data_IF_641409971279
#
_entry.id   IF_641409971279
#
_cell.length_a   1.000
_cell.length_b   1.000
_cell.length_c   1.000
_cell.angle_alpha   90.00
_cell.angle_beta   90.00
_cell.angle_gamma   90.00
#
_symmetry.space_group_name_H-M   'P 1'
#
loop_
_entity.id
_entity.type
_entity.pdbx_description
1 polymer ?
#
# COMPACT_ATOMS: atom_id res chain seq x y z
N UNK A 1 9.91 -8.00 -4.39
CA UNK A 1 9.80 -6.23 -4.43
C UNK A 1 10.94 -5.70 -4.97
N UNK A 2 12.10 -5.87 -5.34
CA UNK A 2 13.58 -4.86 -5.29
C UNK A 2 13.19 -4.33 -7.27
N UNK A 3 12.21 -4.73 -7.71
CA UNK A 3 11.86 -3.75 -9.05
C UNK A 3 10.76 -2.73 -8.56
N UNK A 4 10.88 -2.79 -7.41
CA UNK A 4 9.63 -1.19 -6.87
C UNK A 4 10.11 -0.29 -6.31
N UNK A 5 11.64 -0.51 -6.10
CA UNK A 5 12.45 0.32 -5.55
C UNK A 5 13.08 1.64 -6.00
N UNK A 6 12.70 1.89 -7.35
CA UNK A 6 13.34 2.71 -8.64
C UNK A 6 12.34 4.26 -8.20
N UNK A 7 12.23 5.27 -9.12
CA UNK A 7 11.63 6.35 -8.75
C UNK A 7 9.93 5.80 -8.64
N UNK A 8 9.47 6.60 -7.99
CA UNK A 8 8.17 6.84 -7.25
C UNK A 8 7.56 8.34 -7.40
N UNK A 9 6.43 8.21 -7.70
CA UNK A 9 5.18 9.63 -7.10
C UNK A 9 4.74 9.46 -5.63
N UNK A 10 4.91 10.10 -5.17
CA UNK A 10 4.45 10.58 -3.27
C UNK A 10 3.29 11.73 -3.32
N UNK A 11 2.33 11.22 -2.90
CA UNK A 11 1.08 11.90 -2.24
C UNK A 11 0.85 11.87 -0.98
N UNK A 12 0.93 13.06 -0.60
CA UNK A 12 0.79 12.97 1.10
C UNK A 12 -0.71 13.68 1.04
N UNK A 13 -1.18 13.57 2.28
CA UNK A 13 -2.79 13.70 3.10
C UNK A 13 -2.31 14.12 4.45
N UNK A 14 -3.24 15.33 5.18
CA UNK A 14 -3.00 15.39 6.33
C UNK A 14 -3.83 14.26 6.86
N UNK A 15 -4.93 13.69 6.59
CA UNK A 15 -6.05 13.07 6.96
C UNK A 15 -5.40 11.17 7.39
N UNK A 16 -5.58 10.90 8.13
CA UNK A 16 -5.04 9.76 8.48
C UNK A 16 -6.57 8.37 8.43
N UNK A 17 -6.12 7.07 7.72
CA UNK A 17 -7.03 6.35 7.46
C UNK A 17 -7.66 5.60 8.80
N UNK A 18 -8.97 5.55 8.56
CA UNK A 18 -9.30 4.66 9.82
C UNK A 18 -9.45 3.17 9.16
N UNK A 19 -10.03 2.04 10.19
CA UNK A 19 -10.06 0.77 9.97
C UNK A 19 -10.81 0.55 9.14
N UNK A 20 -11.81 0.92 8.84
CA UNK A 20 -12.80 1.00 7.25
C UNK A 20 -12.19 1.10 6.25
N UNK A 21 -11.42 2.03 6.34
CA UNK A 21 -10.91 2.55 4.90
C UNK A 21 -9.62 1.72 4.52
N UNK A 22 -9.13 1.60 5.23
CA UNK A 22 -8.25 0.11 5.04
C UNK A 22 -8.75 -1.16 4.75
N UNK A 23 -9.63 -1.28 5.37
CA UNK A 23 -10.44 -3.06 4.91
C UNK A 23 -10.86 -2.37 3.24
N UNK A 24 -11.82 -1.03 3.36
CA UNK A 24 -12.29 -1.37 2.27
C UNK A 24 -10.66 -0.58 0.65
N UNK A 25 -10.15 -0.08 1.19
CA UNK A 25 -8.81 -0.07 -0.05
C UNK A 25 -8.60 -1.58 -0.53
N UNK A 26 -7.74 -2.33 0.60
CA UNK A 26 -7.41 -4.16 1.04
C UNK A 26 -8.47 -4.31 -0.33
N UNK A 27 -9.92 -4.65 -0.35
CA UNK A 27 -10.91 -4.82 -0.39
C UNK A 27 -10.68 -4.45 -2.33
N UNK A 28 -10.48 -3.84 -2.98
CA UNK A 28 -9.79 -3.03 -4.00
C UNK A 28 -9.76 -3.34 -4.91
N UNK A 29 -8.16 -4.01 -4.33
CA UNK A 29 -7.34 -4.49 -5.08
C UNK A 29 -7.87 -5.96 -5.40
N UNK A 30 -9.07 -6.95 -4.93
CA UNK A 30 -9.48 -7.70 -5.30
C UNK A 30 -10.83 -8.20 -5.96
N UNK A 31 -10.89 -7.07 -6.52
CA UNK A 31 -12.25 -6.60 -7.53
C UNK A 31 -13.96 -6.82 -6.97
N UNK A 32 -13.67 -6.21 -5.57
CA UNK A 32 -15.52 -6.52 -4.34
C UNK A 32 -16.11 -4.89 -4.34
N UNK A 33 -17.05 -5.12 -5.15
CA UNK A 33 -18.03 -3.82 -4.95
C UNK A 33 -17.72 -3.68 -3.42
N UNK A 34 -18.30 -2.78 -2.56
CA UNK A 34 -18.56 -2.14 -1.41
C UNK A 34 -19.88 -1.97 -1.69
N UNK A 35 -20.68 -2.28 -1.19
CA UNK A 35 -22.46 -1.72 -1.05
C UNK A 35 -22.25 -1.24 -0.13
N UNK A 36 -22.25 0.23 -0.20
CA UNK A 36 -22.38 1.01 0.92
C UNK A 36 -22.89 2.46 0.07
N UNK A 37 -24.53 2.65 -0.16
CA UNK A 37 -25.16 3.63 -0.99
C UNK A 37 -25.12 5.00 -0.69
N UNK A 38 -24.34 5.29 0.66
CA UNK A 38 -24.35 6.83 1.53
C UNK A 38 -23.17 7.28 1.53
N UNK A 39 -22.39 7.00 0.80
CA UNK A 39 -21.21 7.54 0.51
C UNK A 39 -20.71 7.94 -0.71
N UNK A 40 -20.77 8.95 -1.30
CA UNK A 40 -20.44 9.52 -2.98
C UNK A 40 -18.89 9.63 -2.76
N UNK A 41 -18.11 8.94 -3.46
CA UNK A 41 -17.16 8.81 -4.00
C UNK A 41 -16.10 7.58 -2.95
N UNK A 42 -16.37 6.92 -2.27
CA UNK A 42 -15.89 6.31 -1.65
C UNK A 42 -14.60 4.72 -2.01
N UNK A 43 -13.79 5.24 -2.94
CA UNK A 43 -12.70 4.66 -3.09
C UNK A 43 -12.29 3.63 -4.41
N UNK A 44 -13.82 3.35 -5.06
CA UNK A 44 -13.70 2.01 -5.79
C UNK A 44 -13.09 2.78 -7.06
N UNK A 45 -13.06 3.66 -7.85
CA UNK A 45 -13.04 4.22 -8.93
C UNK A 45 -11.43 4.93 -9.64
N UNK A 46 -11.77 6.25 -8.62
CA UNK A 46 -10.20 7.33 -8.18
C UNK A 46 -9.05 6.57 -7.63
N UNK A 47 -9.15 5.38 -7.21
CA UNK A 47 -7.62 4.52 -6.79
C UNK A 47 -6.97 3.74 -8.05
N UNK A 48 -7.82 3.17 -9.04
CA UNK A 48 -7.96 2.68 -9.99
C UNK A 48 -6.55 3.39 -10.70
N UNK A 49 -7.28 4.36 -10.79
CA UNK A 49 -5.99 5.65 -11.85
C UNK A 49 -4.45 4.99 -11.17
N UNK A 50 -4.10 4.77 -10.37
CA UNK A 50 -2.37 4.55 -9.99
C UNK A 50 -2.06 3.39 -9.99
N UNK A 51 -3.22 2.24 -10.95
CA UNK A 51 -2.51 0.94 -11.12
C UNK A 51 -2.38 1.39 -13.17
N UNK A 52 -2.65 2.53 -13.39
CA UNK A 52 -2.11 3.34 -14.74
C UNK A 52 -0.58 3.16 -14.68
N UNK A 53 -0.20 3.67 -13.19
CA UNK A 53 1.18 4.18 -13.07
C UNK A 53 2.07 2.79 -12.39
N UNK A 54 1.31 2.13 -11.45
CA UNK A 54 2.31 1.13 -10.93
C UNK A 54 1.41 -0.04 -10.12
N UNK A 55 1.77 -1.27 -10.35
CA UNK A 55 1.16 -2.27 -9.90
C UNK A 55 1.38 -3.28 -8.37
N UNK A 56 2.13 -2.26 -7.70
CA UNK A 56 2.27 -2.34 -6.06
C UNK A 56 2.60 -1.20 -5.81
N UNK A 57 1.36 -0.75 -5.39
CA UNK A 57 1.24 0.95 -4.42
C UNK A 57 1.32 0.28 -2.91
N UNK A 58 1.85 1.67 -2.42
CA UNK A 58 1.93 1.31 -0.87
C UNK A 58 1.28 2.89 -0.38
N UNK A 59 1.33 2.17 1.01
CA UNK A 59 1.05 4.14 2.36
C UNK A 59 1.06 3.61 3.16
N UNK A 60 1.57 4.51 4.14
CA UNK A 60 1.61 5.04 5.55
C UNK A 60 0.27 5.35 6.00
N UNK A 61 -0.36 5.09 6.94
CA UNK A 61 -1.07 5.77 7.67
C UNK A 61 -1.45 5.70 9.12
N UNK A 62 -1.23 6.75 10.08
CA UNK A 62 -0.59 6.10 11.37
C UNK A 62 -0.36 5.04 11.61
N UNK A 63 -0.18 3.94 12.59
CA UNK A 63 0.72 2.99 12.71
C UNK A 63 1.02 1.94 11.32
N UNK A 64 -0.04 2.04 10.71
CA UNK A 64 0.19 1.20 9.77
C UNK A 64 0.88 1.39 8.22
N UNK A 65 2.16 0.51 7.76
CA UNK A 65 2.04 0.54 6.29
C UNK A 65 0.78 -0.59 5.59
N UNK A 66 0.44 0.04 4.56
CA UNK A 66 -0.20 -1.16 3.53
C UNK A 66 0.29 -1.37 1.95
N UNK A 67 0.54 -2.47 1.78
CA UNK A 67 0.93 -3.15 0.08
C UNK A 67 -0.22 -3.28 -0.22
N UNK A 68 -0.60 -2.76 -1.66
CA UNK A 68 -1.84 -3.04 -2.99
C UNK A 68 -1.18 -4.44 -3.67
N UNK A 69 -1.55 -5.52 -3.98
CA UNK A 69 -1.17 -6.02 -5.23
C UNK A 69 -2.04 -6.83 -5.53
N UNK A 70 -2.59 -6.52 -6.60
CA UNK A 70 -4.20 -7.32 -7.19
C UNK A 70 -3.80 -8.62 -7.82
N UNK A 71 -2.71 -8.68 -8.10
CA UNK A 71 -2.36 -9.97 -9.10
C UNK A 71 -1.49 -10.69 -7.87
N UNK A 72 -1.75 -10.44 -7.13
CA UNK A 72 -1.05 -11.67 -5.58
C UNK A 72 0.30 -11.66 -6.55
N UNK A 73 1.53 -11.37 -7.03
CA UNK A 73 2.48 -11.30 -8.06
C UNK A 73 3.85 -10.96 -6.96
N UNK A 74 3.81 -9.73 -5.84
CA UNK A 74 5.36 -8.99 -5.31
C UNK A 74 5.31 -9.49 -4.07
N UNK A 75 3.96 -9.78 -3.48
CA UNK A 75 3.98 -9.73 -1.54
C UNK A 75 4.53 -11.41 -1.40
N UNK A 76 5.05 -11.47 -0.59
CA UNK A 76 5.43 -12.71 -0.13
C UNK A 76 4.70 -13.94 0.18
N UNK A 77 5.05 -14.96 0.21
CA UNK A 77 4.11 -16.59 0.31
C UNK A 77 3.51 -16.14 1.73
N UNK A 78 2.44 -16.30 2.47
CA UNK A 78 1.69 -16.60 3.34
C UNK A 78 0.93 -18.33 3.49
N UNK A 79 0.97 -18.29 5.07
CA UNK A 79 0.29 -19.79 5.39
C UNK A 79 0.40 -21.29 4.46
N UNK A 80 -0.27 -22.25 4.63
CA UNK A 80 -0.66 -23.36 4.28
C UNK A 80 -1.46 -23.94 3.72
N UNK A 81 -1.60 -24.31 2.29
CA UNK A 81 -0.89 -24.16 1.35
C UNK A 81 -0.66 -22.63 1.33
N UNK A 82 0.85 -22.35 0.42
CA UNK A 82 1.29 -21.37 0.51
C UNK A 82 0.87 -20.55 -0.70
N UNK A 83 0.32 -19.32 -0.34
CA UNK A 83 -0.31 -18.33 -1.13
C UNK A 83 -0.04 -16.86 -1.53
N UNK A 84 -0.21 -16.22 -1.96
CA UNK A 84 0.70 -14.67 -1.81
C UNK A 84 -1.05 -14.14 -2.16
N UNK A 85 -1.03 -13.15 -0.86
CA UNK A 85 -2.22 -12.16 -0.91
C UNK A 85 -2.18 -11.38 -1.61
N UNK A 86 -3.06 -10.60 -2.02
CA UNK A 86 -3.60 -9.60 -3.13
C UNK A 86 -2.92 -8.44 -2.00
N UNK A 87 -2.77 -8.35 -1.19
CA UNK A 87 -2.57 -7.11 -0.05
C UNK A 87 -2.66 -7.38 1.35
N UNK A 88 -1.49 -6.35 1.59
CA UNK A 88 -0.80 -6.81 3.02
C UNK A 88 -1.19 -5.60 3.72
N UNK A 89 -1.61 -5.32 5.46
CA UNK A 89 -1.68 -4.31 6.26
C UNK A 89 -0.65 -4.67 7.09
N UNK A 90 0.20 -4.05 7.75
CA UNK A 90 1.43 -4.03 8.46
C UNK A 90 1.22 -2.84 9.99
N UNK A 91 1.24 -3.41 11.10
CA UNK A 91 1.21 -2.47 12.17
C UNK A 91 2.87 -2.94 12.41
N UNK A 92 3.32 -1.23 11.77
CA UNK A 92 4.77 -1.54 11.90
C UNK A 92 5.01 -0.94 13.45
N UNK A 93 4.42 -0.74 14.36
CA UNK A 93 5.23 -0.14 15.85
C UNK A 93 5.35 -1.85 16.53
N UNK A 94 4.26 -2.65 16.00
CA UNK A 94 4.10 -3.78 16.71
C UNK A 94 5.10 -5.10 16.25
N UNK A 95 4.82 -4.85 14.48
CA UNK A 95 6.31 -5.75 14.13
C UNK A 95 7.26 -5.16 13.68
N UNK A 96 8.35 -5.80 13.56
CA UNK A 96 9.31 -5.48 13.36
C UNK A 96 10.03 -4.82 11.62
N UNK A 97 9.16 -4.31 11.45
CA UNK A 97 8.71 -3.26 9.77
C UNK A 97 10.29 -3.10 9.34
N UNK A 98 11.25 -2.54 10.18
CA UNK A 98 12.50 -1.88 10.41
C UNK A 98 13.69 -2.72 9.63
N UNK A 99 13.33 -3.90 10.23
CA UNK A 99 14.00 -4.81 9.43
C UNK A 99 14.21 -4.98 8.06
N UNK A 100 12.82 -4.45 7.50
CA UNK A 100 12.94 -4.39 5.96
C UNK A 100 13.63 -3.20 5.34
N UNK A 101 14.88 -3.22 5.48
CA UNK A 101 15.76 -1.86 5.11
C UNK A 101 15.18 -0.81 3.90
N UNK A 102 15.45 -2.02 2.58
CA UNK A 102 15.39 -1.38 1.36
C UNK A 102 13.34 -0.77 1.50
N UNK A 103 12.75 -1.69 2.24
CA UNK A 103 11.34 -1.67 2.27
C UNK A 103 10.75 0.59 2.74
N UNK A 104 11.94 0.20 3.85
CA UNK A 104 11.58 1.60 5.15
C UNK A 104 12.29 2.71 4.03
N UNK A 105 13.75 2.53 3.70
CA UNK A 105 14.61 3.47 3.41
C UNK A 105 13.89 4.89 2.12
N UNK A 106 12.90 4.31 1.29
CA UNK A 106 12.59 5.51 0.47
C UNK A 106 11.52 6.44 1.27
N UNK A 107 10.99 5.68 2.20
CA UNK A 107 9.79 6.98 3.07
C UNK A 107 10.32 7.43 4.32
N UNK A 108 11.58 7.64 4.70
CA UNK A 108 12.48 8.54 5.51
C UNK A 108 12.89 9.58 5.07
N UNK A 109 13.10 9.62 4.06
CA UNK A 109 13.08 10.45 3.16
C UNK A 109 12.00 11.82 3.33
N UNK A 110 11.04 11.73 3.30
CA UNK A 110 9.46 12.10 3.36
C UNK A 110 9.37 11.78 5.39
N UNK A 111 10.20 11.82 6.10
CA UNK A 111 10.19 12.03 7.38
C UNK A 111 9.18 10.96 8.27
N UNK A 112 9.06 9.73 7.90
CA UNK A 112 8.52 8.63 7.98
C UNK A 112 9.62 7.70 8.42
N UNK A 113 9.82 7.47 9.27
CA UNK A 113 11.16 6.78 9.54
C UNK A 113 10.77 5.13 10.55
N UNK A 114 9.08 4.91 10.38
CA UNK A 114 8.16 3.86 10.81
C UNK A 114 9.05 3.70 12.50
N UNK A 115 9.31 4.69 13.16
CA UNK A 115 9.50 4.76 14.95
C UNK A 115 8.77 5.46 15.69
N UNK A 116 7.33 5.82 14.99
CA UNK A 116 6.32 6.65 15.48
C UNK A 116 5.35 6.55 14.67
N UNK A 117 4.06 6.76 14.77
CA UNK A 117 3.00 7.06 14.00
C UNK A 117 2.99 8.41 13.04
N UNK A 118 2.64 8.04 11.92
CA UNK A 118 2.58 8.77 11.01
C UNK A 118 1.20 9.34 11.05
N UNK A 119 1.62 10.77 11.36
CA UNK A 119 -0.06 11.26 11.30
C UNK A 119 -0.23 12.53 9.59
N UNK A 120 -1.04 11.34 9.51
CA UNK A 120 -1.55 11.74 8.03
C UNK A 120 -1.83 10.90 7.21
N UNK A 121 -1.56 10.52 5.66
CA UNK A 121 -1.33 9.64 5.10
C UNK A 121 -0.62 9.99 4.05
N UNK A 122 0.64 8.86 3.34
CA UNK A 122 1.69 8.80 2.53
C UNK A 122 1.66 7.84 1.39
N UNK A 123 1.28 8.34 0.12
CA UNK A 123 0.94 6.75 -0.70
C UNK A 123 2.46 7.24 -1.64
N UNK A 124 3.03 6.29 -2.05
CA UNK A 124 4.00 5.70 -2.61
C UNK A 124 3.26 5.10 -3.65
N UNK A 125 3.74 5.45 -5.61
CA UNK A 125 3.20 4.86 -6.40
C UNK A 125 4.55 4.64 -7.44
N UNK A 126 5.42 3.77 -7.12
CA UNK A 126 6.52 3.39 -7.75
C UNK A 126 6.55 3.03 -9.43
N UNK A 127 6.86 3.94 -10.59
CA UNK A 127 7.07 4.27 -11.45
C UNK A 127 6.92 2.39 -12.19
N UNK A 128 5.91 2.18 -13.40
CA UNK A 128 6.23 0.54 -13.90
C UNK A 128 7.18 0.99 -14.82
N UNK A 129 8.64 0.41 -15.40
CA UNK A 129 9.53 0.28 -15.94
C UNK A 129 9.88 -0.84 -16.64
N UNK A 130 10.49 -1.41 -17.47
CA UNK A 130 10.97 -2.32 -18.42
C UNK A 130 10.63 -3.40 -17.74
N UNK A 131 11.19 -3.48 -16.87
CA UNK A 131 12.12 -4.91 -16.28
C UNK A 131 10.84 -5.17 -15.26
N UNK A 132 9.91 -4.56 -15.11
CA UNK A 132 8.39 -4.44 -14.13
C UNK A 132 6.89 -5.31 -14.84
N UNK A 133 7.13 -4.66 -16.10
CA UNK A 133 5.92 -5.78 -16.83
C UNK A 133 6.10 -6.82 -17.53
N UNK A 134 6.03 -7.57 -16.58
CA UNK A 134 5.28 -9.40 -17.20
C UNK A 134 4.55 -9.85 -17.07
#
# INVERSE_FOLDING_TARGET
MVCWQGPAIWIYNNAEFTDDDFRSLLKLGTGGKSRDDKKIGRFGIGFNCAFHVTDLPSFVSGKYIAFLDPHAKFLPEQGFPPRRPKGARINFMEKNFKSFYDQCHPYKMLNCNFSREFKGTLFRLPLRTFTTGD
#
